data_IF_504501379129
#
_entry.id   IF_504501379129
#
_cell.length_a   1.000
_cell.length_b   1.000
_cell.length_c   1.000
_cell.angle_alpha   90.00
_cell.angle_beta   90.00
_cell.angle_gamma   90.00
#
_symmetry.space_group_name_H-M   'P 1'
#
loop_
_entity.id
_entity.type
_entity.pdbx_description
1 polymer ?
#
# COMPACT_ATOMS: atom_id res chain seq x y z
N UNK A 1 -8.45 16.45 -19.16
CA UNK A 1 -9.19 16.39 -17.97
C UNK A 1 -7.89 16.57 -16.89
N UNK A 2 -8.68 17.61 -15.54
CA UNK A 2 -7.10 17.81 -14.17
C UNK A 2 -7.25 16.33 -13.38
N UNK A 3 -5.98 15.64 -13.83
CA UNK A 3 -6.06 14.23 -13.27
C UNK A 3 -5.44 14.65 -11.72
N UNK A 4 -4.89 15.98 -12.04
CA UNK A 4 -4.29 16.34 -10.44
C UNK A 4 -5.44 17.04 -9.29
N UNK A 5 -6.63 16.83 -9.49
CA UNK A 5 -7.79 17.18 -8.69
C UNK A 5 -7.76 16.09 -7.41
N UNK A 6 -8.03 16.46 -5.66
CA UNK A 6 -8.51 15.17 -5.12
C UNK A 6 -9.53 14.57 -5.71
N UNK A 7 -10.34 15.02 -6.15
CA UNK A 7 -11.82 14.56 -6.78
C UNK A 7 -11.31 14.05 -7.89
N UNK A 8 -10.81 14.26 -8.73
CA UNK A 8 -10.10 13.25 -9.92
C UNK A 8 -9.43 12.16 -9.52
N UNK A 9 -8.69 12.24 -8.98
CA UNK A 9 -7.95 10.96 -8.17
C UNK A 9 -8.82 10.15 -7.74
N UNK A 10 -9.75 10.71 -6.61
CA UNK A 10 -10.64 9.28 -6.09
C UNK A 10 -11.81 8.84 -7.46
N UNK A 11 -11.77 9.39 -8.10
CA UNK A 11 -12.96 9.19 -9.52
C UNK A 11 -11.99 8.35 -9.89
N UNK A 12 -11.04 8.04 -10.10
CA UNK A 12 -9.79 7.28 -11.07
C UNK A 12 -10.03 5.63 -10.30
N UNK A 13 -9.36 6.07 -9.00
CA UNK A 13 -9.63 5.14 -7.82
C UNK A 13 -11.43 4.35 -7.77
N UNK A 14 -12.13 4.83 -8.30
CA UNK A 14 -13.59 4.26 -8.28
C UNK A 14 -13.64 3.44 -9.22
N UNK A 15 -13.00 4.01 -10.58
CA UNK A 15 -12.80 3.49 -11.77
C UNK A 15 -12.14 1.98 -11.95
N UNK A 16 -10.85 1.85 -11.00
CA UNK A 16 -10.31 1.24 -10.78
C UNK A 16 -10.71 -0.25 -10.29
N UNK A 17 -11.19 0.21 -9.38
CA UNK A 17 -11.83 -0.60 -8.56
C UNK A 17 -13.13 -1.19 -8.81
N UNK A 18 -13.87 -0.45 -9.74
CA UNK A 18 -15.28 -0.91 -10.45
C UNK A 18 -14.93 -1.96 -11.15
N UNK A 19 -13.72 -2.08 -12.38
CA UNK A 19 -12.76 -3.14 -13.30
C UNK A 19 -12.34 -3.92 -12.08
N UNK A 20 -11.96 -4.12 -11.03
CA UNK A 20 -11.12 -4.97 -10.21
C UNK A 20 -12.47 -6.01 -9.62
N UNK A 21 -13.70 -5.10 -9.77
CA UNK A 21 -15.09 -6.28 -9.30
C UNK A 21 -15.60 -6.97 -10.39
N UNK A 22 -15.28 -6.48 -11.53
CA UNK A 22 -15.97 -6.81 -12.39
C UNK A 22 -15.29 -8.03 -12.86
N UNK A 23 -16.63 -8.61 -13.59
CA UNK A 23 -16.49 -10.33 -13.66
C UNK A 23 -15.91 -10.44 -14.90
N UNK A 24 -15.18 -11.54 -15.84
CA UNK A 24 -14.71 -11.36 -16.74
C UNK A 24 -16.26 -11.00 -18.18
N UNK A 25 -17.22 -11.53 -18.36
CA UNK A 25 -18.04 -11.59 -18.86
C UNK A 25 -18.85 -10.33 -18.85
N UNK A 26 -18.34 -9.58 -17.79
CA UNK A 26 -18.91 -7.91 -17.73
C UNK A 26 -17.82 -7.20 -18.20
N UNK A 27 -16.64 -7.16 -18.76
CA UNK A 27 -15.61 -6.52 -19.26
C UNK A 27 -15.86 -5.39 -20.18
N UNK A 28 -16.78 -6.32 -21.41
CA UNK A 28 -16.87 -5.13 -22.41
C UNK A 28 -18.34 -3.98 -22.11
N UNK A 29 -19.02 -4.72 -21.40
CA UNK A 29 -19.80 -3.09 -20.89
C UNK A 29 -18.76 -2.36 -19.82
N UNK A 30 -18.32 -3.00 -18.97
CA UNK A 30 -17.29 -1.62 -18.34
C UNK A 30 -16.50 -0.82 -19.41
N UNK A 31 -15.89 -1.25 -20.19
CA UNK A 31 -14.78 -0.25 -21.14
C UNK A 31 -16.07 0.43 -22.33
N UNK A 32 -16.95 -0.51 -22.57
CA UNK A 32 -18.02 0.75 -23.36
C UNK A 32 -18.79 2.48 -21.97
N UNK A 33 -18.77 1.67 -20.95
CA UNK A 33 -19.36 2.59 -20.21
C UNK A 33 -18.29 3.80 -19.95
N UNK A 34 -16.53 3.08 -19.64
CA UNK A 34 -15.65 4.08 -19.29
C UNK A 34 -14.92 4.57 -20.50
N UNK A 35 -15.58 4.23 -22.01
CA UNK A 35 -14.56 4.22 -22.99
C UNK A 35 -13.57 5.42 -23.19
N UNK A 36 -13.97 6.44 -22.77
CA UNK A 36 -13.56 8.16 -22.73
C UNK A 36 -12.23 8.41 -22.03
N UNK A 37 -11.90 7.20 -21.11
CA UNK A 37 -11.09 7.06 -20.20
C UNK A 37 -10.04 5.97 -20.06
N UNK A 38 -10.77 4.64 -20.56
CA UNK A 38 -9.95 3.49 -20.32
C UNK A 38 -10.95 2.52 -21.65
N UNK A 39 -9.49 2.33 -22.68
CA UNK A 39 -10.44 1.78 -23.77
C UNK A 39 -9.93 -0.04 -23.62
N UNK A 40 -8.78 -0.46 -22.76
CA UNK A 40 -8.42 -1.11 -22.62
C UNK A 40 -7.67 -2.02 -21.34
N UNK A 41 -7.37 -3.64 -21.59
CA UNK A 41 -6.57 -3.41 -19.64
C UNK A 41 -5.18 -2.90 -19.25
N UNK A 42 -4.76 -2.59 -20.58
CA UNK A 42 -3.61 -2.16 -20.42
C UNK A 42 -3.63 -0.69 -19.99
N UNK A 43 -4.99 0.68 -20.43
CA UNK A 43 -5.07 1.62 -19.97
C UNK A 43 -5.56 1.88 -18.27
N UNK A 44 -6.22 0.45 -17.71
CA UNK A 44 -6.27 0.25 -16.25
C UNK A 44 -5.02 0.32 -15.57
N UNK A 45 -4.23 -0.32 -16.04
CA UNK A 45 -2.73 -0.48 -15.35
C UNK A 45 -1.72 0.84 -15.73
N UNK A 46 -1.99 1.34 -16.75
CA UNK A 46 -1.50 3.40 -16.60
C UNK A 46 -2.70 3.89 -15.68
N UNK A 47 -3.45 4.25 -15.25
CA UNK A 47 -4.29 4.61 -14.34
C UNK A 47 -3.95 3.94 -12.82
N UNK A 48 -3.81 2.75 -12.92
CA UNK A 48 -3.08 2.40 -11.56
C UNK A 48 -1.68 2.77 -11.54
N UNK A 49 -0.76 3.40 -12.21
CA UNK A 49 0.64 3.70 -12.21
C UNK A 49 0.49 5.04 -11.72
N UNK A 50 -0.79 5.68 -12.80
CA UNK A 50 -0.61 7.09 -12.36
C UNK A 50 -1.59 7.82 -10.74
N UNK A 51 -2.23 6.96 -10.28
CA UNK A 51 -2.39 7.28 -9.13
C UNK A 51 -1.62 6.52 -7.98
N UNK A 52 -0.79 5.42 -8.16
CA UNK A 52 0.04 5.17 -7.53
C UNK A 52 0.98 6.36 -7.37
N UNK A 53 1.34 7.28 -8.71
CA UNK A 53 2.68 8.09 -8.66
C UNK A 53 2.04 9.36 -7.77
N UNK A 54 0.50 9.64 -8.15
CA UNK A 54 0.46 10.68 -7.37
C UNK A 54 0.17 10.57 -5.84
N UNK A 55 0.12 9.33 -5.39
CA UNK A 55 0.07 9.18 -3.86
C UNK A 55 1.93 8.74 -3.22
N UNK A 56 2.74 8.49 -4.63
CA UNK A 56 4.35 8.67 -3.81
C UNK A 56 4.45 9.79 -3.93
N UNK A 57 4.08 10.58 -2.50
CA UNK A 57 5.02 12.22 -2.96
C UNK A 57 6.09 11.93 -1.55
N UNK A 58 7.03 13.38 -1.37
CA UNK A 58 7.56 13.57 -1.18
C UNK A 58 7.99 13.51 0.64
N UNK A 59 8.29 12.40 1.29
CA UNK A 59 7.92 12.21 2.78
C UNK A 59 7.47 10.65 2.84
N UNK A 60 7.07 10.34 1.84
CA UNK A 60 6.12 8.74 2.16
C UNK A 60 6.84 7.70 2.40
N UNK A 61 6.88 6.95 3.46
CA UNK A 61 7.77 5.87 3.94
C UNK A 61 7.51 4.56 2.50
N UNK A 62 8.15 4.01 1.98
CA UNK A 62 8.08 3.07 1.07
C UNK A 62 8.82 1.76 1.39
N UNK A 63 8.61 0.84 1.05
CA UNK A 63 9.48 -0.54 0.64
C UNK A 63 9.55 -0.96 -0.64
N UNK A 64 11.01 -1.04 -0.99
CA UNK A 64 11.51 -1.36 -2.32
C UNK A 64 12.57 -2.96 -2.63
N UNK A 65 11.33 -3.08 -3.21
CA UNK A 65 11.94 -4.82 -3.47
C UNK A 65 13.03 -5.44 -4.89
N UNK A 66 13.90 -4.41 -5.75
CA UNK A 66 14.26 -4.67 -7.26
C UNK A 66 15.27 -4.80 -7.62
N UNK A 67 16.07 -5.12 -8.89
CA UNK A 67 17.56 -5.71 -9.38
C UNK A 67 17.71 -4.60 -10.17
N UNK A 68 18.38 -4.03 -10.03
CA UNK A 68 19.29 -3.08 -11.41
C UNK A 68 20.57 -3.95 -11.59
N UNK A 69 20.73 -3.87 -13.17
CA UNK A 69 21.92 -4.51 -13.95
C UNK A 69 22.28 -3.08 -14.21
N UNK A 70 23.57 -2.88 -13.74
CA UNK A 70 24.44 -1.71 -14.41
C UNK A 70 25.12 -2.34 -15.83
N UNK A 71 25.30 -1.32 -16.44
CA UNK A 71 25.86 -1.54 -18.08
C UNK A 71 26.53 -2.81 -18.04
N UNK A 72 26.64 -3.25 -19.30
CA UNK A 72 27.07 -4.69 -19.51
C UNK A 72 28.91 -5.24 -19.15
N UNK A 73 28.26 -6.26 -18.32
CA UNK A 73 29.56 -7.09 -17.06
C UNK A 73 29.38 -6.87 -15.62
N UNK A 74 28.78 -5.65 -15.63
CA UNK A 74 28.43 -5.60 -14.17
C UNK A 74 27.35 -6.62 -13.33
N UNK A 75 27.79 -6.99 -11.86
CA UNK A 75 26.90 -7.50 -11.40
C UNK A 75 25.54 -6.98 -11.01
N UNK A 76 24.45 -7.93 -11.11
CA UNK A 76 23.45 -7.24 -10.42
C UNK A 76 23.30 -6.57 -8.83
N UNK A 77 22.83 -5.18 -8.79
CA UNK A 77 22.73 -5.05 -7.48
C UNK A 77 20.93 -4.78 -7.01
N UNK A 78 20.99 -5.75 -6.23
CA UNK A 78 19.45 -5.37 -5.52
C UNK A 78 19.42 -4.63 -4.33
N UNK A 79 18.25 -3.75 -4.84
CA UNK A 79 17.88 -2.53 -3.68
C UNK A 79 16.47 -3.16 -2.92
N UNK A 80 16.86 -4.00 -1.68
CA UNK A 80 15.51 -4.40 -1.04
C UNK A 80 15.95 -3.51 0.59
N UNK A 81 14.61 -3.34 1.26
CA UNK A 81 14.60 -2.35 2.56
C UNK A 81 13.27 -1.30 2.41
N UNK A 82 13.23 -0.57 3.15
CA UNK A 82 12.49 0.42 3.37
C UNK A 82 13.16 1.91 3.40
N UNK A 83 12.57 2.94 2.87
CA UNK A 83 13.10 4.36 2.98
C UNK A 83 11.83 5.38 2.40
N UNK A 84 12.41 6.44 2.13
CA UNK A 84 11.18 7.68 2.13
C UNK A 84 11.84 7.76 0.60
N UNK A 85 10.14 8.59 -0.05
CA UNK A 85 10.39 9.13 -1.16
C UNK A 85 10.37 10.41 -1.21
N UNK A 86 11.72 11.02 -1.79
CA UNK A 86 12.24 12.47 -2.16
C UNK A 86 11.09 12.71 -3.06
N UNK A 87 10.79 12.45 -4.60
CA UNK A 87 10.52 13.09 -5.84
C UNK A 87 9.93 11.57 -6.58
N UNK A 88 9.03 12.18 -7.26
CA UNK A 88 8.37 11.20 -8.26
C UNK A 88 7.73 11.88 -9.26
N UNK A 89 8.97 11.60 -10.61
CA UNK A 89 8.76 11.99 -11.88
C UNK A 89 8.80 11.41 -13.00
N UNK A 90 7.92 11.57 -14.10
CA UNK A 90 7.58 11.17 -14.82
C UNK A 90 7.75 9.03 -14.78
N UNK A 91 7.28 8.34 -13.79
CA UNK A 91 6.92 6.98 -13.60
C UNK A 91 8.00 6.24 -12.79
N UNK A 92 9.12 7.58 -12.26
CA UNK A 92 10.14 7.30 -11.54
C UNK A 92 10.09 7.31 -10.24
N UNK A 93 10.34 6.82 -9.17
CA UNK A 93 10.46 6.64 -7.80
C UNK A 93 11.85 7.41 -7.32
N UNK A 94 12.77 8.21 -7.36
CA UNK A 94 13.50 8.89 -6.40
C UNK A 94 13.29 8.91 -5.07
N UNK A 95 14.31 7.97 -4.16
CA UNK A 95 14.60 8.27 -2.76
C UNK A 95 15.96 8.33 -2.25
N UNK A 96 15.66 7.59 -0.52
CA UNK A 96 16.71 6.91 -0.05
C UNK A 96 16.12 6.08 0.80
N UNK A 97 17.35 4.80 1.20
CA UNK A 97 16.38 3.75 1.80
C UNK A 97 16.75 4.07 3.29
N UNK A 98 16.60 3.48 4.36
CA UNK A 98 16.72 3.66 5.84
C UNK A 98 18.73 3.15 6.03
N UNK A 99 19.31 2.89 4.96
CA UNK A 99 20.78 2.77 4.84
C UNK A 99 21.31 3.79 4.74
N UNK A 100 20.69 5.11 4.53
CA UNK A 100 21.48 6.34 3.67
C UNK A 100 21.24 5.73 2.05
N UNK A 101 21.12 5.05 1.57
CA UNK A 101 21.70 4.46 -0.49
C UNK A 101 20.51 5.31 -0.70
N UNK A 102 21.04 6.30 -1.86
CA UNK A 102 19.73 6.65 -2.78
C UNK A 102 19.35 5.45 -3.97
N UNK A 103 18.14 5.45 -4.28
CA UNK A 103 17.71 4.58 -5.11
C UNK A 103 16.65 5.38 -6.12
N UNK A 104 16.72 4.72 -7.69
CA UNK A 104 15.67 5.16 -8.34
C UNK A 104 14.96 4.27 -8.93
N UNK A 105 13.80 3.91 -9.26
CA UNK A 105 13.10 2.53 -9.76
C UNK A 105 11.83 3.10 -9.75
N UNK A 106 11.05 2.28 -10.58
CA UNK A 106 9.45 2.54 -11.34
C UNK A 106 9.01 2.20 -10.35
N UNK A 107 7.66 3.20 -10.58
CA UNK A 107 6.06 3.25 -9.38
C UNK A 107 5.67 1.49 -9.02
N UNK A 108 5.70 0.53 -9.97
CA UNK A 108 5.53 -0.20 -9.67
C UNK A 108 6.63 -1.36 -9.00
N UNK A 109 7.66 -1.23 -8.48
CA UNK A 109 8.87 -1.82 -7.48
C UNK A 109 8.47 -0.93 -6.29
N UNK A 110 7.69 -0.46 -6.18
CA UNK A 110 7.13 -0.18 -4.48
C UNK A 110 6.20 -0.45 -4.17
N UNK A 111 6.16 -0.37 -3.01
CA UNK A 111 4.97 -0.88 -2.38
C UNK A 111 5.12 0.73 -0.94
N UNK A 112 3.86 0.88 -1.29
CA UNK A 112 3.42 1.69 0.21
C UNK A 112 3.52 1.06 1.65
N UNK A 113 4.58 1.76 2.65
CA UNK A 113 4.86 1.35 3.93
C UNK A 113 3.30 1.87 4.06
N UNK A 114 1.78 1.16 4.49
CA UNK A 114 1.00 1.65 5.45
C UNK A 114 1.51 2.03 6.49
N UNK A 115 1.23 3.57 6.89
CA UNK A 115 2.10 4.27 8.26
C UNK A 115 1.09 2.95 8.90
N UNK A 116 -0.16 2.53 8.65
CA UNK A 116 -1.15 1.50 9.45
C UNK A 116 -0.49 0.19 9.56
N UNK A 117 0.74 -0.36 8.80
CA UNK A 117 1.23 -1.66 8.99
C UNK A 117 2.75 -1.45 9.58
N UNK A 118 2.89 -0.14 10.19
CA UNK A 118 4.33 0.12 11.17
C UNK A 118 3.81 0.60 12.46
N UNK A 119 2.31 1.76 12.54
CA UNK A 119 1.33 1.76 13.44
C UNK A 119 0.27 -0.01 13.87
N UNK A 120 -0.07 -0.90 12.82
CA UNK A 120 -0.24 -2.04 13.28
C UNK A 120 0.25 -2.93 13.38
N UNK A 121 1.29 -2.55 14.05
CA UNK A 121 2.16 -3.54 15.33
C UNK A 121 1.55 -3.02 16.27
N UNK A 122 0.44 -2.90 17.11
CA UNK A 122 0.20 -2.44 18.28
C UNK A 122 1.53 -2.46 19.50
N UNK A 123 1.71 -2.45 19.98
CA UNK A 123 2.79 -2.19 21.24
C UNK A 123 3.29 -3.19 21.88
N UNK A 124 1.71 -4.13 21.84
CA UNK A 124 1.88 -5.83 22.01
C UNK A 124 0.35 -6.25 21.61
N UNK A 125 0.72 -7.41 20.90
CA UNK A 125 -1.28 -7.74 20.38
C UNK A 125 -1.75 -7.79 22.14
N UNK A 126 -1.25 -8.05 23.21
CA UNK A 126 -1.62 -8.26 24.56
C UNK A 126 -2.92 -6.76 24.63
N UNK A 127 -2.05 -5.76 24.59
CA UNK A 127 -2.29 -4.11 24.73
C UNK A 127 -3.75 -4.10 23.66
N UNK A 128 -3.21 -4.33 22.25
CA UNK A 128 -4.83 -4.47 21.50
C UNK A 128 -5.90 -4.96 21.86
N UNK A 129 -5.79 -6.40 22.35
CA UNK A 129 -6.92 -7.14 23.09
C UNK A 129 -7.66 -6.90 24.21
N UNK A 130 -6.58 -6.10 24.88
CA UNK A 130 -7.31 -4.97 26.06
C UNK A 130 -7.93 -4.14 25.54
N UNK A 131 -7.86 -2.99 24.63
CA UNK A 131 -8.30 -2.04 24.13
C UNK A 131 -9.32 -1.85 23.13
N UNK A 132 -9.48 -3.52 23.10
CA UNK A 132 -10.55 -3.96 21.69
C UNK A 132 -11.59 -4.58 23.03
N UNK A 133 -11.18 -5.25 23.99
CA UNK A 133 -12.38 -5.69 25.46
C UNK A 133 -12.83 -4.25 25.70
N UNK A 134 -12.35 -3.60 25.83
CA UNK A 134 -12.64 -2.18 26.39
C UNK A 134 -13.96 -1.16 25.46
N UNK A 135 -13.27 -1.47 23.57
CA UNK A 135 -14.14 -1.29 22.95
C UNK A 135 -15.51 -2.09 23.14
N UNK A 136 -15.70 -3.55 23.03
CA UNK A 136 -16.66 -4.38 23.56
C UNK A 136 -17.60 -3.78 24.44
N UNK A 137 -16.79 -3.38 25.43
CA UNK A 137 -17.66 -2.68 26.97
C UNK A 137 -18.23 -1.74 26.64
N UNK A 138 -17.78 -0.85 25.05
CA UNK A 138 -18.78 0.73 24.86
C UNK A 138 -17.73 1.70 25.34
N UNK A 139 -16.55 1.29 25.51
CA UNK A 139 -15.35 2.50 25.38
C UNK A 139 -15.33 3.04 23.85
N UNK A 140 -15.58 4.70 23.39
CA UNK A 140 -15.33 4.83 22.38
C UNK A 140 -14.35 5.95 21.86
N UNK A 141 -13.27 5.50 22.96
CA UNK A 141 -11.72 6.52 22.45
C UNK A 141 -11.30 5.84 21.17
N UNK A 142 -10.58 6.95 20.99
CA UNK A 142 -9.85 6.58 19.46
C UNK A 142 -9.03 5.30 19.48
N UNK A 143 -8.28 5.24 20.70
CA UNK A 143 -7.26 4.11 20.60
C UNK A 143 -8.33 3.03 20.58
N UNK A 144 -9.60 2.57 21.54
CA UNK A 144 -10.17 1.65 21.42
C UNK A 144 -10.66 1.33 20.62
N UNK A 145 -11.31 2.30 19.40
CA UNK A 145 -11.48 1.94 18.16
C UNK A 145 -10.98 2.10 17.10
N UNK A 146 -9.72 2.16 17.09
CA UNK A 146 -8.15 1.83 16.69
C UNK A 146 -8.18 0.43 16.28
N UNK A 147 -8.13 0.06 17.45
CA UNK A 147 -8.00 -1.52 18.46
C UNK A 147 -8.45 -2.13 17.64
N UNK A 148 -9.86 -2.46 17.83
CA UNK A 148 -10.84 -2.75 17.53
C UNK A 148 -11.31 -3.11 15.69
N UNK A 149 -10.84 -1.82 14.90
CA UNK A 149 -10.32 -1.42 13.29
C UNK A 149 -9.27 -2.96 12.56
N UNK A 150 -8.49 -2.54 13.74
CA UNK A 150 -6.78 -3.42 13.72
C UNK A 150 -7.55 -5.18 13.88
N UNK A 151 -8.26 -5.90 14.42
CA UNK A 151 -8.50 -6.91 15.01
C UNK A 151 -9.47 -7.35 13.92
N UNK A 152 -10.31 -6.30 13.33
CA UNK A 152 -11.40 -7.14 13.03
C UNK A 152 -10.24 -7.12 11.12
N UNK A 153 -9.45 -6.53 10.35
CA UNK A 153 -8.69 -6.80 9.40
C UNK A 153 -7.85 -7.78 9.50
N UNK A 154 -7.00 -8.08 10.86
CA UNK A 154 -6.16 -9.47 10.69
C UNK A 154 -7.08 -10.53 10.97
N UNK A 155 -8.09 -10.69 11.71
CA UNK A 155 -9.38 -11.63 11.31
C UNK A 155 -9.75 -11.71 10.15
N UNK A 156 -10.32 -10.62 9.29
CA UNK A 156 -10.89 -10.49 7.47
C UNK A 156 -9.14 -11.76 6.84
N UNK A 157 -7.99 -11.39 6.86
CA UNK A 157 -7.03 -11.77 6.54
C UNK A 157 -6.29 -13.05 7.04
N UNK A 158 -7.28 -13.48 7.73
CA UNK A 158 -6.64 -15.28 8.31
C UNK A 158 -5.66 -15.01 9.09
N UNK A 159 -5.03 -13.91 9.77
CA UNK A 159 -3.48 -13.81 10.23
C UNK A 159 -3.86 -14.15 11.71
N UNK A 160 -5.20 -14.28 12.64
CA UNK A 160 -5.20 -14.22 13.83
C UNK A 160 -4.66 -15.28 14.84
N UNK A 161 -4.04 -16.24 14.00
CA UNK A 161 -2.75 -17.60 14.77
C UNK A 161 -1.95 -17.18 14.86
N UNK A 162 -0.68 -16.49 13.43
CA UNK A 162 0.15 -16.60 13.29
C UNK A 162 0.67 -15.21 14.60
N UNK A 163 -0.83 -13.80 14.29
CA UNK A 163 0.16 -12.70 14.89
C UNK A 163 -0.36 -13.29 16.57
N UNK A 164 -1.12 -14.27 17.32
CA UNK A 164 -0.95 -14.63 18.60
C UNK A 164 -0.02 -15.55 18.81
N UNK A 165 0.46 -15.96 18.00
CA UNK A 165 2.31 -16.65 18.35
C UNK A 165 3.16 -16.02 18.29
N UNK A 166 3.30 -15.25 17.32
CA UNK A 166 4.19 -13.71 17.35
C UNK A 166 4.50 -13.00 18.44
N UNK A 167 3.09 -12.70 19.18
CA UNK A 167 3.21 -12.29 19.95
C UNK A 167 3.52 -12.82 21.50
N UNK A 168 3.77 -14.24 21.51
CA UNK A 168 3.81 -14.47 22.66
C UNK A 168 5.76 -15.03 22.55
N UNK A 169 6.25 -15.13 21.55
CA UNK A 169 7.33 -15.12 21.32
C UNK A 169 7.90 -13.62 21.57
N UNK A 170 7.49 -12.45 21.72
CA UNK A 170 7.82 -11.76 22.32
C UNK A 170 7.82 -11.30 23.46
N UNK A 171 7.25 -11.89 24.25
CA UNK A 171 7.19 -11.64 25.70
C UNK A 171 8.10 -12.65 26.94
N UNK A 172 8.86 -13.16 26.17
CA UNK A 172 9.71 -14.35 26.35
C UNK A 172 11.15 -14.06 26.32
N UNK A 173 11.71 -13.41 25.08
CA UNK A 173 12.60 -12.92 24.71
C UNK A 173 13.77 -11.88 25.20
#
# INVERSE_FOLDING_TARGET
>A
MILNTPAGIQNLKAIIQEFDNCLYVERDHFFDKHYTLVQSEADIEKLRAAVKAVELRKGVQIKVDFSHVPDKGMRRIRFKGHGVVDRCEDGRVFGRLDDGRPFCCFVSDVDFLDTDSVASKPKGYAEMMILRSAYVQGNRSPEAKQANKQYIQIRRKGLLSQVKTLAAYKEHG
#
